data_IF_089321890735
#
_entry.id   IF_089321890735
#
_cell.length_a   1.000
_cell.length_b   1.000
_cell.length_c   1.000
_cell.angle_alpha   90.00
_cell.angle_beta   90.00
_cell.angle_gamma   90.00
#
_symmetry.space_group_name_H-M   'P 1'
#
loop_
_entity.id
_entity.type
_entity.pdbx_description
1 polymer ?
#
# COMPACT_ATOMS: atom_id res chain seq x y z
N UNK A 1 10.05 3.60 16.74
CA UNK A 1 7.96 3.92 16.75
C UNK A 1 7.47 2.20 16.79
N UNK A 2 6.69 2.46 17.44
CA UNK A 2 5.74 1.07 17.91
C UNK A 2 4.99 0.55 16.97
N UNK A 3 4.85 1.43 15.88
CA UNK A 3 3.63 0.96 14.60
C UNK A 3 4.63 0.63 13.86
N UNK A 4 6.02 0.08 13.82
CA UNK A 4 6.55 -0.63 12.95
C UNK A 4 7.75 -2.03 13.78
N UNK A 5 7.33 -2.13 15.13
CA UNK A 5 7.63 -3.26 15.48
C UNK A 5 6.56 -4.50 15.65
N UNK A 6 5.52 -4.46 15.01
CA UNK A 6 5.02 -5.63 14.81
C UNK A 6 5.18 -5.70 13.31
N UNK A 7 4.80 -7.26 13.22
CA UNK A 7 5.37 -7.45 11.35
C UNK A 7 3.95 -7.12 10.94
N UNK A 8 3.61 -6.59 9.54
CA UNK A 8 2.57 -6.30 8.70
C UNK A 8 1.62 -7.45 8.59
N UNK A 9 0.50 -7.55 8.46
CA UNK A 9 -0.24 -8.75 8.00
C UNK A 9 -0.68 -8.72 6.85
N UNK A 10 -0.57 -7.84 6.16
CA UNK A 10 -0.18 -7.59 5.07
C UNK A 10 0.93 -6.49 4.20
N UNK A 11 1.46 -6.90 3.30
CA UNK A 11 2.31 -6.18 2.28
C UNK A 11 2.38 -6.49 1.08
N UNK A 12 2.42 -4.93 0.63
CA UNK A 12 2.97 -5.03 -0.96
C UNK A 12 3.39 -3.91 -1.57
N UNK A 13 4.85 -4.39 -2.37
CA UNK A 13 5.49 -2.98 -2.87
C UNK A 13 4.42 -2.38 -4.01
N UNK A 14 4.37 -1.21 -3.95
CA UNK A 14 3.90 -0.20 -4.41
C UNK A 14 5.28 0.39 -5.37
N UNK A 15 6.10 0.57 -5.50
CA UNK A 15 7.21 0.90 -6.00
C UNK A 15 9.10 0.84 -5.63
N UNK A 16 9.50 0.51 -6.19
CA UNK A 16 11.00 0.41 -6.14
C UNK A 16 11.81 1.53 -6.72
N UNK A 17 12.70 2.29 -6.06
CA UNK A 17 14.01 2.70 -6.64
C UNK A 17 15.48 2.20 -6.41
N UNK A 18 15.45 1.35 -7.40
CA UNK A 18 17.18 0.42 -7.37
C UNK A 18 18.06 1.13 -7.00
N UNK A 19 18.38 2.10 -7.95
CA UNK A 19 19.55 3.16 -7.81
C UNK A 19 19.56 3.80 -6.54
N UNK A 20 18.45 4.13 -5.08
CA UNK A 20 19.15 4.50 -3.84
C UNK A 20 18.34 3.42 -3.08
N UNK A 21 18.05 2.10 -3.14
CA UNK A 21 17.93 1.08 -2.80
C UNK A 21 16.40 1.78 -1.39
N UNK A 22 15.72 2.17 -2.21
CA UNK A 22 14.15 2.08 -1.60
C UNK A 22 13.27 1.35 -2.20
N UNK A 23 12.19 1.52 -1.37
CA UNK A 23 11.10 0.81 -1.74
C UNK A 23 10.17 2.26 -1.26
N UNK A 24 8.26 1.88 -1.66
CA UNK A 24 6.91 2.66 -1.09
C UNK A 24 6.05 1.07 -0.92
N UNK A 25 5.96 0.87 0.12
CA UNK A 25 4.86 -0.33 0.75
C UNK A 25 3.67 -0.09 0.71
N UNK A 26 2.71 -0.64 0.85
CA UNK A 26 1.41 -0.53 1.47
C UNK A 26 1.47 -1.82 2.06
N UNK A 27 0.80 -1.26 3.47
CA UNK A 27 0.95 -2.74 4.37
C UNK A 27 -0.15 -2.24 5.39
N UNK A 28 -0.85 -3.42 6.38
CA UNK A 28 -1.39 -3.34 7.29
C UNK A 28 -1.25 -3.95 8.74
N UNK A 29 -1.03 -2.79 9.57
CA UNK A 29 -0.05 -3.08 10.72
C UNK A 29 -0.85 -2.34 12.05
N UNK A 30 -1.16 -3.73 12.83
CA UNK A 30 -1.86 -3.70 14.28
C UNK A 30 -0.90 -2.95 15.04
N UNK A 31 -1.88 -2.10 15.97
CA UNK A 31 -1.37 -1.62 16.95
C UNK A 31 -2.27 -1.02 17.84
N UNK A 32 -2.39 -1.88 19.16
CA UNK A 32 -3.12 -1.43 20.33
C UNK A 32 -4.29 -2.19 19.94
N UNK A 33 -4.79 -3.09 19.14
CA UNK A 33 -5.81 -3.66 19.17
C UNK A 33 -6.71 -3.01 17.43
N UNK A 34 -5.94 -2.50 17.08
CA UNK A 34 -5.87 -1.41 15.99
C UNK A 34 -5.42 -1.58 14.94
N UNK A 35 -6.26 -1.79 13.25
CA UNK A 35 -4.99 -2.16 12.44
C UNK A 35 -5.41 -0.72 11.55
N UNK A 36 -4.11 -0.44 10.97
CA UNK A 36 -3.70 0.69 10.33
C UNK A 36 -3.16 0.21 9.15
N UNK A 37 -3.48 1.46 8.41
CA UNK A 37 -3.30 1.24 6.62
C UNK A 37 -2.01 2.00 6.82
N UNK A 38 -0.72 1.83 6.26
CA UNK A 38 0.41 2.68 5.81
C UNK A 38 0.78 2.73 4.52
N UNK A 39 0.95 3.98 4.04
CA UNK A 39 1.77 3.80 2.68
C UNK A 39 3.43 4.18 3.06
N UNK A 40 4.46 3.59 3.28
CA UNK A 40 5.75 4.05 3.87
C UNK A 40 6.85 3.94 3.17
N UNK A 41 7.61 4.48 3.29
CA UNK A 41 8.91 4.29 2.56
C UNK A 41 10.04 3.47 3.60
N UNK A 42 10.53 2.15 2.56
CA UNK A 42 11.43 1.68 3.18
C UNK A 42 13.01 1.46 2.50
N UNK A 43 14.05 1.44 3.07
CA UNK A 43 15.32 1.08 2.78
C UNK A 43 15.86 0.03 3.50
N UNK A 44 16.77 -0.24 2.16
CA UNK A 44 17.61 -1.40 2.64
C UNK A 44 19.02 -1.00 3.35
N UNK A 45 19.08 -1.51 4.36
CA UNK A 45 20.61 -1.40 5.55
C UNK A 45 21.85 -2.40 4.96
N UNK A 46 22.69 -2.13 5.44
CA UNK A 46 23.93 -2.66 5.21
C UNK A 46 23.76 -4.09 5.04
N UNK A 47 22.64 -4.84 6.44
CA UNK A 47 22.75 -6.32 5.93
C UNK A 47 22.25 -6.70 5.31
N UNK A 48 21.63 -6.06 4.19
CA UNK A 48 20.77 -6.27 3.06
C UNK A 48 18.99 -6.89 3.21
N UNK A 49 18.34 -6.08 4.28
CA UNK A 49 17.07 -6.28 4.98
C UNK A 49 16.73 -4.62 4.73
N UNK A 50 15.33 -5.21 4.21
CA UNK A 50 13.90 -3.80 4.33
C UNK A 50 14.05 -3.41 5.29
N UNK A 51 14.18 -1.99 5.47
CA UNK A 51 13.51 -1.47 7.21
C UNK A 51 12.86 -0.30 6.82
N UNK A 52 11.74 -0.07 7.85
CA UNK A 52 10.76 1.33 7.53
C UNK A 52 11.61 2.62 7.61
N UNK A 53 10.76 3.80 7.09
CA UNK A 53 11.38 4.83 7.58
C UNK A 53 10.62 5.86 8.40
N UNK A 54 10.40 6.79 8.87
CA UNK A 54 9.37 7.59 9.40
C UNK A 54 8.69 7.98 7.99
N UNK A 55 9.04 8.08 6.78
CA UNK A 55 8.14 8.55 5.82
C UNK A 55 7.08 7.92 5.45
N UNK A 56 6.33 8.94 5.70
CA UNK A 56 4.64 7.63 5.36
C UNK A 56 3.95 8.57 5.90
N UNK A 57 2.49 7.76 5.73
CA UNK A 57 1.39 8.09 6.15
C UNK A 57 0.61 7.07 6.86
N UNK A 58 -0.02 7.18 7.94
CA UNK A 58 -0.53 6.14 8.14
C UNK A 58 -2.40 6.47 8.73
N UNK A 59 -3.31 5.59 8.57
CA UNK A 59 -4.75 6.08 8.72
C UNK A 59 -5.26 4.57 9.62
N UNK A 60 -6.32 4.41 10.05
CA UNK A 60 -7.22 3.55 10.62
C UNK A 60 -7.63 2.99 9.54
N UNK A 61 -7.37 1.29 9.65
CA UNK A 61 -7.66 0.81 8.34
C UNK A 61 -9.49 0.25 8.75
N UNK A 62 -10.30 1.25 7.66
CA UNK A 62 -11.72 0.91 7.78
C UNK A 62 -12.34 0.94 6.53
N UNK A 63 -13.54 0.64 6.51
CA UNK A 63 -14.05 0.68 5.27
C UNK A 63 -14.32 2.36 4.67
N UNK A 64 -14.56 3.00 5.30
CA UNK A 64 -14.66 4.48 4.70
C UNK A 64 -13.36 5.06 4.35
N UNK A 65 -12.36 4.85 5.27
CA UNK A 65 -10.74 5.14 4.36
C UNK A 65 -10.82 4.57 3.20
N UNK A 66 -10.72 3.28 3.22
CA UNK A 66 -10.67 2.59 2.06
C UNK A 66 -11.32 2.51 1.14
N UNK A 67 -12.36 3.11 1.27
CA UNK A 67 -13.01 3.44 0.38
C UNK A 67 -12.81 4.59 -0.43
N UNK A 68 -12.63 5.62 -0.07
CA UNK A 68 -11.89 7.21 -0.39
C UNK A 68 -10.86 6.84 -1.30
N UNK A 69 -9.86 6.34 -0.84
CA UNK A 69 -8.19 5.81 -0.95
C UNK A 69 -8.49 5.71 -1.98
N UNK A 70 -9.25 4.41 -2.42
CA UNK A 70 -9.74 4.21 -3.94
C UNK A 70 -10.35 4.30 -4.85
N UNK A 71 -11.39 5.23 -4.14
CA UNK A 71 -11.72 5.92 -4.92
C UNK A 71 -11.15 7.22 -5.81
N UNK A 72 -10.20 7.94 -5.21
CA UNK A 72 -9.18 8.91 -5.46
C UNK A 72 -8.35 8.06 -6.47
N UNK A 73 -7.77 6.97 -6.27
CA UNK A 73 -6.82 6.05 -6.99
C UNK A 73 -7.66 5.62 -8.69
N UNK A 74 -8.46 5.47 -8.20
CA UNK A 74 -9.37 5.41 -9.41
C UNK A 74 -9.43 6.70 -10.29
N UNK A 75 -10.01 7.53 -9.59
CA UNK A 75 -10.55 9.18 -10.37
C UNK A 75 -9.02 9.85 -11.41
N UNK A 76 -7.63 9.53 -10.40
CA UNK A 76 -6.46 9.46 -10.60
C UNK A 76 -6.24 8.65 -11.95
N UNK A 77 -6.53 7.15 -12.06
CA UNK A 77 -6.29 6.62 -13.32
C UNK A 77 -7.28 7.03 -14.51
N UNK A 78 -8.46 7.40 -14.21
CA UNK A 78 -9.28 7.75 -15.18
C UNK A 78 -8.95 8.99 -16.19
N UNK A 79 -7.57 9.85 -15.73
CA UNK A 79 -7.25 10.85 -16.27
C UNK A 79 -6.38 10.49 -17.42
N UNK A 80 -5.92 9.10 -17.14
CA UNK A 80 -4.73 8.30 -17.90
C UNK A 80 -5.21 7.12 -19.16
N UNK A 81 -6.57 6.32 -18.58
CA UNK A 81 -7.04 5.26 -19.25
C UNK A 81 -8.62 5.54 -19.72
N UNK A 82 -8.76 5.03 -20.23
CA UNK A 82 -10.26 4.78 -21.23
C UNK A 82 -11.24 4.20 -20.05
N UNK A 83 -12.50 4.21 -20.10
CA UNK A 83 -13.14 3.27 -18.69
C UNK A 83 -13.43 1.72 -19.21
N UNK A 84 -13.42 1.35 -20.74
CA UNK A 84 -13.45 0.02 -20.72
C UNK A 84 -12.17 -0.34 -20.59
N UNK A 85 -11.33 -0.41 -20.57
CA UNK A 85 -9.71 -0.32 -20.16
C UNK A 85 -9.64 -0.61 -18.52
N UNK A 86 -9.97 0.06 -17.64
CA UNK A 86 -10.09 0.37 -16.44
C UNK A 86 -11.13 -0.86 -15.82
N UNK A 87 -12.55 -1.19 -16.70
CA UNK A 87 -12.81 -2.05 -16.13
C UNK A 87 -12.73 -3.00 -16.84
N UNK A 88 -12.48 -3.70 -17.44
CA UNK A 88 -11.72 -4.67 -18.02
C UNK A 88 -10.74 -5.32 -16.42
N UNK A 89 -9.66 -4.27 -16.75
CA UNK A 89 -8.49 -4.81 -15.59
C UNK A 89 -9.08 -5.20 -14.33
N UNK A 90 -9.69 -3.96 -13.96
CA UNK A 90 -9.96 -4.53 -12.74
C UNK A 90 -11.45 -5.85 -12.37
N UNK A 91 -12.06 -6.01 -13.36
CA UNK A 91 -12.71 -7.09 -13.34
C UNK A 91 -12.22 -8.11 -12.69
N UNK A 92 -10.94 -8.50 -13.84
CA UNK A 92 -9.73 -9.45 -13.33
C UNK A 92 -9.31 -9.43 -12.25
N UNK A 93 -8.94 -8.16 -11.26
CA UNK A 93 -8.56 -8.46 -10.35
C UNK A 93 -9.42 -9.01 -9.38
N UNK A 94 -10.87 -8.52 -9.39
CA UNK A 94 -11.74 -8.60 -7.97
C UNK A 94 -11.97 -10.14 -8.69
N UNK A 95 -11.90 -10.42 -9.66
CA UNK A 95 -12.32 -12.39 -10.03
C UNK A 95 -10.90 -12.93 -9.47
N UNK A 96 -9.69 -12.38 -9.70
CA UNK A 96 -8.81 -13.42 -8.76
C UNK A 96 -8.88 -12.97 -7.52
N UNK A 97 -9.22 -12.18 -6.62
CA UNK A 97 -9.49 -11.57 -5.32
C UNK A 97 -10.21 -13.30 -4.82
N UNK A 98 -11.29 -13.11 -5.35
CA UNK A 98 -12.42 -14.29 -5.01
C UNK A 98 -12.75 -15.35 -5.56
N UNK A 99 -11.49 -16.00 -5.84
CA UNK A 99 -11.27 -17.23 -6.58
C UNK A 99 -11.39 -18.03 -5.37
#
# INVERSE_FOLDING_TARGET
>A
MELYEAPPVYEKVIHENEEKHTQIRLTINPFRGIEYLHLREYYMDFDEEWKPTPKGIAMELDFNNSRELFSGLVEILSLAESKTVLEDHFKDFIDDIYK
#
